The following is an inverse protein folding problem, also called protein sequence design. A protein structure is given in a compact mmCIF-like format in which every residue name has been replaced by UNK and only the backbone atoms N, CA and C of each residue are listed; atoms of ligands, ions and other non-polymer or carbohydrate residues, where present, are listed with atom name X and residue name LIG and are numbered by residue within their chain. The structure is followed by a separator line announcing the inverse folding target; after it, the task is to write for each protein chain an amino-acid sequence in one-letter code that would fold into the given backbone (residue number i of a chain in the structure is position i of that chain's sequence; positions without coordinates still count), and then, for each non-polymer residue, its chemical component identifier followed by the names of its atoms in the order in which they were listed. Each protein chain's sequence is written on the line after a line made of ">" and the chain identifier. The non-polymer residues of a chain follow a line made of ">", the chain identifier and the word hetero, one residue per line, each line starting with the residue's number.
data_IF_182696558034
#
_entry.id   IF_182696558034
#
_cell.length_a   1.000
_cell.length_b   1.000
_cell.length_c   1.000
_cell.angle_alpha   90.00
_cell.angle_beta   90.00
_cell.angle_gamma   90.00
#
_symmetry.space_group_name_H-M   'P 1'
#
loop_
_entity.id
_entity.type
_entity.pdbx_description
1 polymer ?
#
# COMPACT_ATOMS: atom_id res chain seq x y z
N UNK A 1 -13.25 -53.07 -31.36
CA UNK A 1 -14.85 -52.02 -30.61
C UNK A 1 -13.74 -50.46 -30.41
N UNK A 2 -14.26 -49.31 -31.03
CA UNK A 2 -13.44 -48.28 -31.48
C UNK A 2 -13.42 -47.83 -30.01
N UNK A 3 -12.71 -46.55 -30.05
CA UNK A 3 -12.00 -45.87 -28.36
C UNK A 3 -12.82 -44.63 -28.67
N UNK A 4 -13.45 -44.32 -27.02
CA UNK A 4 -13.99 -43.42 -26.44
C UNK A 4 -13.29 -43.04 -25.37
N UNK A 5 -12.51 -42.04 -25.56
CA UNK A 5 -11.89 -41.00 -24.64
C UNK A 5 -11.76 -40.10 -24.84
N UNK A 6 -12.96 -38.91 -25.02
CA UNK A 6 -13.21 -37.82 -25.10
C UNK A 6 -14.22 -37.04 -24.42
N UNK A 7 -13.49 -36.58 -23.40
CA UNK A 7 -14.49 -36.17 -22.37
C UNK A 7 -14.00 -35.55 -20.73
N UNK A 8 -12.57 -35.30 -20.92
CA UNK A 8 -12.12 -35.01 -19.45
C UNK A 8 -11.44 -33.40 -20.07
N UNK A 9 -11.14 -33.67 -21.27
CA UNK A 9 -10.08 -32.34 -22.00
C UNK A 9 -11.15 -31.33 -22.39
N UNK A 10 -12.54 -31.35 -22.67
CA UNK A 10 -13.11 -30.28 -22.90
C UNK A 10 -13.89 -29.39 -21.76
N UNK A 11 -14.04 -30.37 -20.89
CA UNK A 11 -14.89 -29.76 -19.45
C UNK A 11 -13.81 -28.45 -19.39
N UNK A 12 -12.34 -29.08 -19.02
CA UNK A 12 -11.37 -28.64 -18.19
C UNK A 12 -11.57 -27.29 -19.05
N UNK A 13 -11.44 -27.15 -20.57
CA UNK A 13 -11.40 -25.96 -21.38
C UNK A 13 -12.09 -24.74 -21.22
N UNK A 14 -13.38 -25.78 -20.97
CA UNK A 14 -14.91 -24.79 -20.66
C UNK A 14 -14.57 -24.34 -19.02
N UNK A 15 -13.93 -24.77 -18.26
CA UNK A 15 -14.05 -24.61 -16.99
C UNK A 15 -12.77 -23.72 -16.96
N UNK A 16 -11.72 -23.16 -17.91
CA UNK A 16 -10.83 -22.66 -17.41
C UNK A 16 -10.93 -21.14 -18.69
N UNK A 17 -11.81 -21.45 -19.62
CA UNK A 17 -12.21 -20.14 -20.13
C UNK A 17 -13.38 -19.04 -19.52
N UNK A 18 -14.53 -19.84 -18.98
CA UNK A 18 -15.21 -19.48 -18.01
C UNK A 18 -14.75 -18.63 -17.10
N UNK A 19 -13.83 -19.31 -16.40
CA UNK A 19 -12.47 -18.70 -15.56
C UNK A 19 -11.96 -17.32 -16.26
N UNK A 20 -11.31 -17.45 -17.01
CA UNK A 20 -11.06 -16.54 -18.02
C UNK A 20 -11.85 -15.11 -18.26
N UNK A 21 -13.37 -15.16 -18.35
CA UNK A 21 -14.18 -14.67 -19.35
C UNK A 21 -14.56 -13.73 -17.85
N UNK A 22 -14.79 -14.26 -16.59
CA UNK A 22 -15.33 -13.63 -15.71
C UNK A 22 -13.92 -12.60 -14.42
N UNK A 23 -13.01 -12.95 -14.67
CA UNK A 23 -12.04 -12.64 -14.29
C UNK A 23 -11.74 -11.29 -15.31
N UNK A 24 -11.77 -11.29 -16.23
CA UNK A 24 -12.10 -10.21 -17.49
C UNK A 24 -12.87 -9.14 -17.16
N UNK A 25 -14.17 -9.73 -16.91
CA UNK A 25 -15.19 -9.23 -16.25
C UNK A 25 -15.51 -8.57 -15.04
N UNK A 26 -14.70 -8.93 -13.76
CA UNK A 26 -13.88 -8.25 -12.69
C UNK A 26 -13.38 -7.24 -12.83
N UNK A 27 -12.18 -7.83 -13.40
CA UNK A 27 -11.03 -6.71 -13.80
C UNK A 27 -11.66 -5.24 -14.39
N UNK A 28 -12.29 -5.53 -15.50
CA UNK A 28 -13.27 -4.30 -16.06
C UNK A 28 -13.90 -3.66 -15.15
N UNK A 29 -14.86 -4.25 -14.29
CA UNK A 29 -15.82 -3.52 -13.09
C UNK A 29 -14.91 -3.10 -12.37
N UNK A 30 -13.27 -3.34 -11.73
CA UNK A 30 -12.37 -2.04 -10.59
C UNK A 30 -11.75 -1.25 -11.47
N UNK A 31 -11.51 -1.60 -12.86
CA UNK A 31 -11.39 -0.16 -13.53
C UNK A 31 -12.33 0.81 -13.82
N UNK A 32 -13.53 0.37 -13.68
CA UNK A 32 -14.73 1.63 -14.09
C UNK A 32 -15.06 1.43 -12.70
N UNK A 33 -14.85 2.03 -11.82
CA UNK A 33 -15.24 2.93 -11.15
C UNK A 33 -15.01 4.57 -11.72
N UNK A 34 -15.16 5.36 -12.85
CA UNK A 34 -14.41 6.10 -13.29
C UNK A 34 -14.24 7.56 -12.64
N UNK A 35 -14.80 7.44 -11.59
CA UNK A 35 -15.05 8.78 -10.62
C UNK A 35 -13.72 8.72 -9.35
N UNK A 36 -13.30 7.36 -9.12
CA UNK A 36 -12.50 7.32 -7.80
C UNK A 36 -11.09 7.10 -8.44
N UNK A 37 -9.96 7.93 -8.46
CA UNK A 37 -8.90 7.69 -8.62
C UNK A 37 -8.37 7.19 -7.63
N UNK A 38 -8.47 6.93 -6.24
CA UNK A 38 -8.21 6.41 -5.01
C UNK A 38 -7.62 4.85 -4.91
N UNK A 39 -6.41 4.41 -4.88
CA UNK A 39 -5.94 2.75 -5.19
C UNK A 39 -5.54 2.72 -3.72
N UNK A 40 -6.70 2.43 -3.03
CA UNK A 40 -6.49 1.97 -1.06
C UNK A 40 -6.84 0.36 -1.20
N UNK A 41 -5.83 -0.25 -0.54
CA UNK A 41 -6.18 -1.49 0.03
C UNK A 41 -4.87 -1.48 0.90
N UNK A 42 -4.43 -2.83 1.20
CA UNK A 42 -3.64 -3.15 2.88
C UNK A 42 -2.00 -3.47 2.55
N UNK A 43 -1.46 -3.95 3.94
CA UNK A 43 -0.18 -4.43 3.59
C UNK A 43 -0.73 -5.96 3.79
N UNK A 44 -0.42 -6.82 2.83
CA UNK A 44 -0.92 -8.53 2.40
C UNK A 44 -0.07 -9.86 2.93
N UNK A 45 -0.43 -10.63 3.54
CA UNK A 45 0.60 -11.76 3.96
C UNK A 45 0.90 -12.34 2.55
N UNK A 46 2.17 -13.21 2.05
CA UNK A 46 2.17 -13.76 0.73
C UNK A 46 2.37 -15.50 1.15
N UNK A 47 1.49 -15.59 2.30
CA UNK A 47 1.77 -17.51 2.89
C UNK A 47 1.46 -18.34 2.06
N UNK A 48 2.26 -19.03 1.49
CA UNK A 48 1.78 -19.93 0.14
C UNK A 48 2.00 -19.97 -0.89
N UNK A 49 2.68 -18.48 -1.13
CA UNK A 49 3.07 -18.08 -2.38
C UNK A 49 2.70 -16.29 -3.09
N UNK A 50 3.65 -15.63 -3.05
CA UNK A 50 3.16 -14.15 -3.73
C UNK A 50 2.31 -13.90 -4.03
N UNK A 51 1.69 -14.23 -5.39
CA UNK A 51 0.79 -14.44 -5.86
C UNK A 51 -0.39 -14.06 -5.13
N UNK A 52 -0.73 -14.87 -4.30
CA UNK A 52 -2.04 -14.66 -3.24
C UNK A 52 -2.20 -13.40 -2.88
N UNK A 53 -1.09 -12.42 -2.79
CA UNK A 53 -1.54 -11.46 -2.05
C UNK A 53 -2.46 -10.29 -2.93
N UNK A 54 -2.25 -10.49 -4.64
CA UNK A 54 -3.26 -10.22 -5.30
C UNK A 54 -4.69 -10.65 -5.26
N UNK A 55 -4.84 -11.88 -4.27
CA UNK A 55 -6.17 -12.54 -4.61
C UNK A 55 -6.69 -12.21 -3.22
N UNK A 56 -5.83 -12.62 -2.68
CA UNK A 56 -6.70 -11.73 -0.77
C UNK A 56 -6.52 -10.24 -0.98
N UNK A 57 -6.14 -9.11 -1.38
CA UNK A 57 -6.64 -7.75 -1.52
C UNK A 57 -7.53 -7.71 -2.71
N UNK A 58 -7.73 -9.04 -3.76
CA UNK A 58 -9.25 -8.66 -4.43
C UNK A 58 -10.66 -8.88 -3.66
N UNK A 59 -10.11 -9.99 -2.60
CA UNK A 59 -11.04 -10.48 -1.50
C UNK A 59 -11.80 -9.60 -0.92
N UNK A 60 -10.83 -8.63 -0.23
CA UNK A 60 -11.02 -7.43 0.55
C UNK A 60 -11.41 -6.15 0.05
N UNK A 61 -11.55 -5.93 -1.18
CA UNK A 61 -11.93 -5.04 -2.07
C UNK A 61 -10.77 -4.02 -2.13
N UNK A 62 -9.85 -4.11 -2.03
CA UNK A 62 -8.64 -3.35 -2.25
C UNK A 62 -7.81 -3.03 -3.75
N UNK A 63 -7.80 -2.31 -4.27
CA UNK A 63 -7.53 -1.64 -5.35
C UNK A 63 -5.89 -1.62 -5.50
N UNK A 64 -5.09 -1.56 -4.59
CA UNK A 64 -3.59 -1.34 -4.46
C UNK A 64 -2.81 -2.48 -2.58
N UNK A 65 -1.64 -3.07 -3.50
CA UNK A 65 -1.45 -3.62 -1.81
C UNK A 65 0.45 -3.55 -1.53
N UNK A 66 0.51 -3.48 -0.24
CA UNK A 66 2.18 -3.92 0.49
C UNK A 66 2.14 -5.44 0.20
N UNK A 67 3.12 -5.65 0.09
CA UNK A 67 4.33 -6.97 0.38
C UNK A 67 5.30 -6.95 0.83
N UNK A 68 5.77 -7.85 1.56
CA UNK A 68 7.22 -8.13 1.63
C UNK A 68 7.53 -9.28 1.18
N UNK A 69 8.76 -9.00 0.35
CA UNK A 69 9.70 -9.89 -0.89
C UNK A 69 10.42 -11.09 -0.08
N UNK A 70 9.96 -11.05 1.63
CA UNK A 70 10.77 -12.15 1.93
C UNK A 70 10.72 -11.96 3.37
N UNK A 71 11.21 -12.75 4.28
CA UNK A 71 11.31 -12.90 5.74
C UNK A 71 11.97 -11.50 6.52
N UNK A 72 11.57 -10.70 7.31
CA UNK A 72 12.09 -9.62 7.84
C UNK A 72 12.90 -10.32 8.80
N UNK A 73 13.38 -11.51 9.78
CA UNK A 73 14.46 -11.88 10.71
C UNK A 73 15.71 -11.99 9.70
N UNK A 74 15.54 -12.21 8.66
CA UNK A 74 16.90 -12.94 7.72
C UNK A 74 17.14 -11.99 6.85
N UNK A 75 18.70 -11.98 6.39
CA UNK A 75 19.30 -11.38 5.26
C UNK A 75 19.50 -12.08 4.40
N UNK A 76 19.53 -13.60 4.78
CA UNK A 76 19.15 -14.58 3.51
C UNK A 76 18.24 -14.34 2.43
N UNK A 77 18.56 -14.31 1.26
CA UNK A 77 17.47 -14.17 0.83
C UNK A 77 17.54 -15.75 -0.78
N UNK A 78 16.70 -15.85 -0.30
CA UNK A 78 16.86 -16.94 -1.68
C UNK A 78 16.94 -16.27 -3.06
N UNK A 79 16.93 -16.85 -4.45
CA UNK A 79 17.21 -16.33 -5.76
C UNK A 79 15.24 -16.13 -5.89
N UNK A 80 14.88 -15.14 -6.81
CA UNK A 80 13.58 -15.15 -7.39
C UNK A 80 13.17 -16.69 -8.17
N UNK A 81 12.20 -16.94 -7.51
CA UNK A 81 11.62 -18.30 -8.43
C UNK A 81 10.74 -17.34 -9.19
N UNK A 82 11.39 -17.91 -10.66
CA UNK A 82 10.34 -17.46 -11.60
C UNK A 82 9.17 -18.08 -12.09
N UNK A 83 9.21 -19.47 -11.35
CA UNK A 83 7.34 -19.79 -11.63
C UNK A 83 6.57 -18.87 -10.63
N UNK A 84 7.00 -18.58 -9.56
CA UNK A 84 6.59 -18.22 -8.90
C UNK A 84 5.94 -16.30 -9.70
N UNK A 85 7.11 -16.09 -9.95
CA UNK A 85 7.14 -14.32 -10.46
C UNK A 85 6.20 -14.71 -12.06
N UNK A 86 6.18 -15.80 -12.59
CA UNK A 86 5.29 -15.72 -13.54
C UNK A 86 3.72 -16.00 -12.88
N UNK A 87 3.21 -16.50 -11.86
CA UNK A 87 2.17 -17.00 -11.40
C UNK A 87 1.54 -15.37 -10.87
N UNK A 88 2.25 -14.52 -10.62
CA UNK A 88 2.49 -13.25 -9.63
C UNK A 88 1.66 -12.12 -10.91
N UNK A 89 2.59 -12.39 -12.04
CA UNK A 89 2.17 -11.51 -13.14
C UNK A 89 1.24 -11.88 -13.60
N UNK A 90 0.99 -13.10 -13.98
CA UNK A 90 -0.87 -13.29 -14.47
C UNK A 90 -1.65 -13.47 -13.33
N UNK A 91 -1.53 -13.40 -12.17
CA UNK A 91 -2.68 -13.02 -11.51
C UNK A 91 -2.84 -11.39 -11.29
N UNK A 92 -2.00 -10.81 -11.06
CA UNK A 92 -1.82 -9.26 -11.23
C UNK A 92 -3.01 -9.17 -12.97
N UNK A 93 -2.43 -9.50 -14.13
CA UNK A 93 -3.19 -9.11 -15.58
C UNK A 93 -4.36 -9.39 -15.17
N UNK A 94 -5.23 -10.76 -14.94
CA UNK A 94 -6.24 -11.57 -14.56
C UNK A 94 -7.55 -10.30 -13.80
N UNK A 95 -6.62 -9.99 -12.76
CA UNK A 95 -7.11 -9.14 -12.00
C UNK A 95 -6.67 -7.53 -12.03
N UNK A 96 -6.68 -7.16 -12.87
CA UNK A 96 -6.27 -5.64 -13.14
C UNK A 96 -5.66 -4.79 -12.18
N UNK A 97 -4.38 -5.36 -11.53
CA UNK A 97 -3.56 -4.59 -11.31
C UNK A 97 -2.41 -4.15 -12.18
N UNK A 98 -2.08 -2.80 -11.46
CA UNK A 98 -1.19 -2.15 -12.36
C UNK A 98 0.35 -2.38 -11.12
N UNK A 99 1.61 -2.31 -11.87
CA UNK A 99 2.87 -2.49 -10.75
C UNK A 99 3.06 -0.90 -10.02
N UNK A 100 2.22 -0.16 -10.39
CA UNK A 100 2.35 1.37 -10.10
C UNK A 100 1.62 1.41 -8.74
N UNK A 101 0.45 -0.28 -8.60
CA UNK A 101 -0.26 0.20 -7.35
C UNK A 101 0.10 -0.91 -6.37
N UNK A 102 1.49 -1.36 -6.88
CA UNK A 102 1.80 -2.22 -5.95
C UNK A 102 2.87 -2.05 -4.88
N UNK A 103 3.01 -1.99 -3.96
CA UNK A 103 3.90 -1.40 -2.70
C UNK A 103 5.19 -2.34 -1.94
N UNK A 104 6.31 -2.67 -2.67
CA UNK A 104 6.62 -3.84 -1.75
C UNK A 104 7.66 -2.95 -0.86
N UNK A 105 7.57 -3.64 0.16
CA UNK A 105 7.90 -3.29 1.61
C UNK A 105 9.21 -3.86 1.54
N UNK A 106 10.16 -2.81 2.19
CA UNK A 106 11.84 -2.99 2.39
C UNK A 106 11.89 -3.98 3.57
N UNK A 107 13.15 -4.96 4.17
CA UNK A 107 12.98 -5.13 5.16
C UNK A 107 13.06 -4.39 6.14
N UNK A 108 12.71 -4.53 7.80
CA UNK A 108 13.23 -4.19 8.91
C UNK A 108 14.15 -3.89 9.27
N UNK A 109 15.30 -5.51 8.78
CA UNK A 109 16.25 -4.97 8.57
C UNK A 109 17.37 -4.38 8.57
N UNK A 110 17.42 -3.76 7.06
CA UNK A 110 17.57 -2.64 6.54
C UNK A 110 17.82 -1.25 7.08
N UNK A 111 18.61 -0.83 7.33
CA UNK A 111 18.81 0.70 8.05
C UNK A 111 20.13 1.51 6.83
N UNK A 112 19.16 2.29 6.38
CA UNK A 112 19.10 3.00 4.96
C UNK A 112 20.70 3.79 5.68
N UNK A 113 20.56 4.02 6.59
CA UNK A 113 21.55 5.03 7.18
C UNK A 113 23.26 4.06 7.69
N UNK A 114 23.02 2.86 6.94
CA UNK A 114 24.08 2.27 6.24
C UNK A 114 23.83 1.88 4.93
N UNK A 115 24.50 1.63 3.63
CA UNK A 115 23.89 2.66 2.23
C UNK A 115 23.16 1.63 1.56
N UNK A 116 21.69 2.59 1.66
CA UNK A 116 20.75 2.38 -0.10
C UNK A 116 19.45 1.87 0.54
N UNK A 117 18.27 2.88 0.22
CA UNK A 117 17.11 2.19 -0.33
C UNK A 117 16.06 3.46 -0.29
N UNK A 118 14.74 2.91 -0.63
CA UNK A 118 14.03 3.75 -0.70
C UNK A 118 13.38 4.42 1.00
N UNK A 119 12.71 6.34 1.01
CA UNK A 119 12.93 6.19 2.15
C UNK A 119 10.96 6.69 2.85
N UNK A 120 10.86 6.13 4.06
CA UNK A 120 10.06 6.24 4.44
C UNK A 120 10.14 7.18 5.90
N UNK A 121 9.10 8.23 5.81
CA UNK A 121 9.20 9.08 7.10
C UNK A 121 9.13 8.40 8.27
N UNK A 122 9.75 8.26 9.78
CA UNK A 122 10.09 7.64 10.78
C UNK A 122 8.93 8.18 11.68
N UNK A 123 8.85 7.41 12.38
CA UNK A 123 8.29 8.14 14.18
C UNK A 123 9.00 8.74 14.84
N UNK A 124 10.48 8.93 14.56
CA UNK A 124 11.29 10.03 15.64
C UNK A 124 11.59 8.61 16.36
N UNK A 125 11.27 7.46 16.45
CA UNK A 125 11.89 6.52 17.73
C UNK A 125 13.15 6.04 17.61
N UNK A 126 13.69 6.63 19.10
CA UNK A 126 14.93 5.82 19.16
C UNK A 126 15.89 6.81 18.81
N UNK A 127 16.74 6.44 17.65
CA UNK A 127 18.14 6.75 16.93
C UNK A 127 17.02 6.59 15.87
N UNK A 128 16.11 6.65 15.05
CA UNK A 128 16.20 6.44 13.67
C UNK A 128 16.17 7.76 12.93
N UNK A 129 15.98 7.69 11.79
CA UNK A 129 16.56 9.20 10.67
C UNK A 129 15.45 9.10 9.72
N UNK A 130 14.70 10.34 9.36
CA UNK A 130 13.88 10.71 8.45
C UNK A 130 12.85 11.40 9.06
N UNK A 131 12.64 11.38 10.66
CA UNK A 131 11.38 11.82 10.96
C UNK A 131 10.60 13.15 10.66
N UNK A 132 11.64 13.94 10.37
CA UNK A 132 11.37 15.24 9.40
C UNK A 132 11.76 15.65 8.09
N UNK A 133 10.26 15.69 7.06
CA UNK A 133 10.94 16.30 6.41
C UNK A 133 12.08 16.89 5.22
N UNK A 134 12.80 17.54 5.79
CA UNK A 134 14.25 17.76 5.38
C UNK A 134 15.22 16.90 6.06
N UNK A 135 15.17 15.73 7.27
CA UNK A 135 15.91 15.33 7.03
C UNK A 135 15.78 14.25 5.39
N UNK A 136 14.57 13.58 5.27
CA UNK A 136 14.45 13.38 3.78
C UNK A 136 14.95 14.05 2.81
N UNK A 137 14.90 15.20 3.09
CA UNK A 137 15.52 16.07 1.72
C UNK A 137 17.07 15.76 1.83
N UNK A 138 17.44 16.08 3.32
CA UNK A 138 19.34 15.54 2.89
C UNK A 138 19.46 14.16 2.46
N UNK A 139 19.14 13.22 2.60
CA UNK A 139 18.92 12.28 2.44
C UNK A 139 19.24 12.19 0.44
N UNK A 140 17.87 12.50 0.27
CA UNK A 140 17.51 12.50 -1.60
C UNK A 140 18.54 13.35 -2.55
N UNK A 141 19.09 13.93 -1.33
CA UNK A 141 20.46 15.41 -2.50
C UNK A 141 21.69 14.23 -2.20
N UNK A 142 22.24 13.37 -1.59
CA UNK A 142 23.08 12.71 -1.46
C UNK A 142 22.86 11.39 -2.64
N UNK A 143 22.07 11.13 -2.89
CA UNK A 143 21.90 10.12 -3.65
C UNK A 143 21.83 10.73 -5.50
N UNK A 144 22.68 9.82 -5.96
CA UNK A 144 23.73 10.02 -6.89
C UNK A 144 22.83 10.46 -8.33
N UNK A 145 21.02 9.03 -8.40
CA UNK A 145 20.64 9.37 -9.40
C UNK A 145 19.17 9.40 -8.79
N UNK A 146 18.57 10.70 -8.35
CA UNK A 146 16.95 11.29 -7.77
C UNK A 146 16.10 10.40 -8.15
N UNK A 147 16.13 10.30 -9.75
CA UNK A 147 14.65 9.92 -10.56
C UNK A 147 14.40 8.11 -9.76
N UNK A 148 15.09 7.45 -9.18
CA UNK A 148 14.74 6.39 -8.66
C UNK A 148 14.22 6.38 -7.35
N UNK A 149 14.31 7.64 -6.96
CA UNK A 149 14.12 7.62 -5.19
C UNK A 149 12.68 8.12 -5.37
N UNK A 150 12.17 7.98 -4.36
CA UNK A 150 10.60 7.97 -3.62
C UNK A 150 10.41 8.34 -2.13
N UNK A 151 9.42 8.90 -1.55
CA UNK A 151 9.25 8.64 -0.52
C UNK A 151 7.34 7.84 0.10
N UNK A 152 7.53 7.28 0.75
CA UNK A 152 6.27 6.79 1.21
C UNK A 152 5.86 7.84 2.60
N UNK A 153 4.79 8.35 2.90
CA UNK A 153 4.26 9.42 4.06
C UNK A 153 3.16 8.31 4.48
N UNK A 154 4.09 7.87 5.85
CA UNK A 154 3.13 7.07 6.65
C UNK A 154 2.28 8.23 8.36
N UNK A 155 1.32 7.85 8.02
CA UNK A 155 0.40 9.23 8.78
C UNK A 155 0.51 9.08 10.41
N UNK A 156 0.72 8.01 11.17
CA UNK A 156 0.73 7.61 12.22
C UNK A 156 2.55 7.69 12.43
N UNK A 157 3.79 7.46 11.82
CA UNK A 157 4.84 7.85 12.17
C UNK A 157 4.65 9.92 12.19
N UNK A 158 3.94 10.26 11.09
CA UNK A 158 4.17 11.76 10.60
C UNK A 158 3.26 12.72 12.46
N UNK A 159 2.16 12.08 12.41
CA UNK A 159 1.81 12.31 13.33
C UNK A 159 2.56 12.31 14.84
N UNK A 160 3.39 11.34 15.29
CA UNK A 160 4.08 10.80 15.96
C UNK A 160 5.54 11.71 16.41
N UNK A 161 5.86 12.24 15.19
CA UNK A 161 6.85 12.88 14.64
C UNK A 161 6.49 14.42 15.53
N UNK A 162 5.05 14.96 15.04
CA UNK A 162 4.67 15.96 15.13
C UNK A 162 3.69 16.72 14.11
N UNK A 163 3.70 16.11 13.40
CA UNK A 163 3.13 16.85 12.04
C UNK A 163 1.42 16.38 12.48
N UNK A 164 0.49 17.61 12.61
CA UNK A 164 -0.86 17.81 13.52
C UNK A 164 -1.78 17.57 12.00
N UNK A 165 -1.44 16.10 11.87
CA UNK A 165 -2.33 15.93 10.65
C UNK A 165 -4.11 15.62 10.93
N UNK A 166 -4.73 15.88 12.54
CA UNK A 166 -5.79 15.54 13.02
C UNK A 166 -6.23 16.89 13.45
N UNK A 167 -5.62 17.93 13.35
CA UNK A 167 -6.23 19.23 13.00
C UNK A 167 -7.07 19.62 11.76
N UNK A 168 -8.36 20.84 11.67
CA UNK A 168 -8.47 21.01 10.71
C UNK A 168 -7.55 21.47 9.47
N UNK A 169 -7.59 20.77 8.84
CA UNK A 169 -6.49 21.50 7.14
C UNK A 169 -5.28 20.21 7.64
N UNK A 170 -5.11 19.73 8.51
CA UNK A 170 -3.73 19.55 9.41
C UNK A 170 -3.33 18.27 7.74
N UNK A 171 -4.32 17.56 7.19
CA UNK A 171 -3.50 17.11 5.97
C UNK A 171 -3.09 17.94 5.02
N UNK A 172 -3.77 18.83 4.82
CA UNK A 172 -3.11 20.18 3.55
C UNK A 172 -2.30 20.72 3.79
N UNK A 173 -1.85 21.06 5.24
CA UNK A 173 -0.43 21.63 5.90
C UNK A 173 1.04 20.59 5.64
N UNK A 174 0.66 19.38 6.02
CA UNK A 174 1.52 18.22 6.00
C UNK A 174 2.09 18.53 4.67
N UNK A 175 1.12 18.24 3.42
CA UNK A 175 1.24 17.81 2.24
C UNK A 175 2.29 19.22 1.79
N UNK A 176 1.51 20.62 2.20
CA UNK A 176 1.85 21.75 1.75
C UNK A 176 3.75 21.66 2.07
N UNK A 177 3.73 21.08 3.79
CA UNK A 177 5.71 21.16 3.76
C UNK A 177 6.19 20.32 3.38
N UNK A 178 5.50 19.26 3.03
CA UNK A 178 6.28 18.18 2.14
C UNK A 178 6.61 18.70 1.30
N UNK A 179 5.58 19.19 -0.03
CA UNK A 179 5.88 20.10 -1.24
C UNK A 179 7.09 20.78 -1.32
N UNK A 180 6.67 22.07 -0.14
CA UNK A 180 8.15 22.95 -0.12
C UNK A 180 9.24 22.32 0.21
N UNK A 181 9.48 21.14 0.97
CA UNK A 181 10.69 20.61 1.52
C UNK A 181 11.53 19.42 0.87
N UNK A 182 10.56 18.66 0.60
CA UNK A 182 10.53 17.30 -0.35
C UNK A 182 10.66 17.40 -2.16
N UNK A 183 9.27 17.79 -2.41
CA UNK A 183 8.48 17.56 -3.54
C UNK A 183 7.67 17.08 -3.73
N UNK A 184 6.21 17.01 -4.29
CA UNK A 184 5.46 16.06 -4.16
C UNK A 184 5.73 15.31 -5.82
N UNK A 185 6.59 15.81 -6.59
CA UNK A 185 6.91 14.67 -7.44
C UNK A 185 7.95 13.22 -6.74
N UNK A 186 8.35 13.49 -5.22
CA UNK A 186 8.72 12.38 -4.63
C UNK A 186 7.67 11.47 -4.10
N UNK A 187 6.61 11.94 -3.88
CA UNK A 187 5.81 11.27 -3.03
C UNK A 187 4.98 10.49 -3.95
N UNK A 188 5.34 8.95 -3.29
CA UNK A 188 5.19 7.62 -3.89
C UNK A 188 3.85 6.43 -3.68
N UNK A 189 3.67 6.87 -2.38
CA UNK A 189 2.53 6.02 -1.73
C UNK A 189 2.53 6.87 -0.41
N UNK A 190 1.43 6.03 0.39
CA UNK A 190 1.26 6.55 1.89
C UNK A 190 0.61 5.26 2.70
N UNK A 191 1.00 5.19 3.41
CA UNK A 191 0.81 4.09 4.89
C UNK A 191 -0.59 5.23 5.47
N UNK A 192 -1.72 4.43 5.87
CA UNK A 192 -3.05 4.92 6.16
C UNK A 192 -3.10 3.70 7.58
N UNK A 193 -2.42 4.88 8.47
CA UNK A 193 -2.13 4.15 9.99
C UNK A 193 -2.43 5.42 11.24
N UNK A 194 -3.74 5.13 11.78
CA UNK A 194 -4.18 5.94 13.09
C UNK A 194 -3.28 5.51 13.83
N UNK A 195 -3.17 6.68 15.02
CA UNK A 195 -1.78 6.33 15.91
C UNK A 195 -2.45 5.72 17.36
N UNK A 196 -2.49 5.21 18.00
CA UNK A 196 -2.01 4.94 19.41
C UNK A 196 -2.11 6.05 20.27
N UNK A 197 -0.90 6.86 20.14
CA UNK A 197 -0.06 7.74 20.24
C UNK A 197 -0.47 9.06 20.13
N UNK A 198 -0.53 10.39 21.26
CA UNK A 198 -0.35 11.61 20.74
C UNK A 198 0.19 12.44 19.79
N UNK A 199 0.16 13.24 19.79
CA UNK A 199 0.71 14.11 18.66
C UNK A 199 2.20 14.80 19.09
N UNK A 200 3.33 14.33 18.34
CA UNK A 200 4.66 14.34 19.05
C UNK A 200 4.89 13.10 20.11
N UNK A 201 4.43 12.25 19.91
CA UNK A 201 4.63 10.92 21.01
C UNK A 201 6.29 10.06 20.70
N UNK A 202 6.70 10.20 19.94
CA UNK A 202 7.61 9.32 19.04
C UNK A 202 7.18 8.19 19.21
N UNK A 203 6.50 7.29 19.02
CA UNK A 203 5.83 5.90 19.34
C UNK A 203 4.97 5.45 17.71
N UNK A 204 5.85 4.79 17.67
CA UNK A 204 5.13 4.33 15.95
C UNK A 204 4.46 2.59 16.82
N UNK A 205 3.32 3.09 16.98
CA UNK A 205 1.72 2.74 17.78
C UNK A 205 0.90 3.02 16.65
N UNK A 206 0.76 2.06 15.46
CA UNK A 206 -0.67 2.13 14.96
C UNK A 206 -1.90 1.90 15.40
N UNK A 207 -2.99 2.50 14.81
CA UNK A 207 -4.40 1.91 15.32
C UNK A 207 -5.20 1.71 14.27
N UNK A 208 -6.40 1.21 14.18
CA UNK A 208 -6.95 1.10 13.37
C UNK A 208 -7.97 2.32 12.87
N UNK A 209 -8.36 2.67 11.67
CA UNK A 209 -9.05 4.10 10.64
C UNK A 209 -10.26 4.43 11.71
N UNK A 210 -10.18 5.82 12.15
CA UNK A 210 -10.44 6.56 13.14
C UNK A 210 -10.98 6.09 14.57
N UNK A 211 -10.10 4.78 15.34
CA UNK A 211 -10.23 4.57 16.59
C UNK A 211 -9.35 5.12 17.30
N UNK A 212 -7.91 6.00 16.71
CA UNK A 212 -6.82 6.80 17.36
C UNK A 212 -6.92 8.32 17.33
N UNK A 213 -5.74 9.13 17.54
CA UNK A 213 -5.77 10.20 17.72
C UNK A 213 -5.82 10.92 16.95
N UNK A 214 -5.61 10.18 15.50
CA UNK A 214 -5.53 11.19 14.18
C UNK A 214 -7.41 11.20 13.55
N UNK A 215 -7.79 10.30 13.93
CA UNK A 215 -9.12 10.26 14.07
C UNK A 215 -9.47 10.55 12.22
N UNK A 216 -11.28 10.30 12.61
CA UNK A 216 -11.43 9.81 10.84
C UNK A 216 -11.73 11.39 10.16
N UNK A 217 -11.60 12.34 10.29
CA UNK A 217 -11.50 13.37 9.72
C UNK A 217 -10.46 13.88 9.00
N UNK A 218 -9.38 13.39 9.62
CA UNK A 218 -7.92 13.15 8.34
C UNK A 218 -8.35 12.34 7.66
N UNK A 219 -8.37 11.10 7.98
CA UNK A 219 -8.47 10.48 6.74
C UNK A 219 -9.38 10.45 5.45
N UNK A 220 -10.72 10.97 5.52
CA UNK A 220 -12.10 11.94 4.86
C UNK A 220 -11.20 12.77 4.59
N UNK A 221 -10.14 13.49 4.80
CA UNK A 221 -9.04 14.59 3.87
C UNK A 221 -8.45 13.73 3.41
N UNK A 222 -7.91 12.97 3.71
CA UNK A 222 -6.65 11.93 2.45
C UNK A 222 -7.47 11.87 1.22
N UNK A 223 -8.29 11.17 1.61
CA UNK A 223 -9.44 9.77 0.63
C UNK A 223 -9.92 11.18 -0.59
N UNK A 224 -9.82 12.60 0.06
CA UNK A 224 -10.52 13.88 -1.03
C UNK A 224 -9.44 14.33 -1.45
N UNK A 225 -8.26 14.24 -0.90
CA UNK A 225 -6.87 15.23 -1.61
C UNK A 225 -6.37 15.15 -2.79
N UNK A 226 -7.12 15.91 -4.51
CA UNK A 226 -6.54 15.21 -5.05
C UNK A 226 -4.53 15.29 -5.60
N UNK A 227 -4.13 15.46 -4.59
CA UNK A 227 -2.57 15.29 -4.87
C UNK A 227 -2.14 13.66 -4.85
N UNK A 228 -3.18 13.08 -4.03
CA UNK A 228 -3.03 11.64 -3.61
C UNK A 228 -3.78 10.94 -4.56
N UNK A 229 -4.08 11.39 -5.17
CA UNK A 229 -4.89 10.18 -6.88
C UNK A 229 -3.57 9.13 -7.61
N UNK A 230 -4.46 8.31 -7.98
CA UNK A 230 -3.04 7.29 -9.06
C UNK A 230 -2.07 6.98 -7.94
N UNK A 231 -2.02 7.28 -6.92
CA UNK A 231 -0.58 6.67 -6.00
C UNK A 231 -1.18 5.75 -5.34
N UNK A 232 -0.78 4.46 -4.52
CA UNK A 232 -0.96 3.44 -3.55
C UNK A 232 -1.24 3.80 -1.98
N UNK A 233 -2.73 3.59 -1.45
CA UNK A 233 -3.04 4.16 -0.01
C UNK A 233 -3.06 2.80 0.44
N UNK A 234 -2.15 2.63 1.58
CA UNK A 234 -1.80 1.10 1.95
C UNK A 234 -2.20 1.05 3.87
N UNK A 235 -2.96 0.35 4.08
CA UNK A 235 -3.15 -0.26 5.37
C UNK A 235 -2.58 -1.15 6.23
N UNK A 236 -1.42 -0.37 6.88
CA UNK A 236 -0.95 -1.43 7.93
C UNK A 236 -1.41 -1.57 9.15
N UNK A 237 -2.97 -1.06 9.61
CA UNK A 237 -3.42 -1.47 10.70
C UNK A 237 -3.38 -2.77 11.16
N UNK A 238 -3.58 -2.64 12.90
CA UNK A 238 -3.53 -3.97 13.55
C UNK A 238 -4.67 -5.21 13.30
N UNK A 239 -5.72 -4.13 13.12
CA UNK A 239 -6.83 -5.23 12.74
C UNK A 239 -7.91 -5.66 14.56
N UNK A 240 -9.25 -5.73 14.24
CA UNK A 240 -9.99 -6.06 15.12
C UNK A 240 -11.03 -6.55 14.47
N UNK A 241 -11.29 -7.86 15.31
CA UNK A 241 -12.83 -9.24 15.21
C UNK A 241 -14.02 -7.55 14.48
N UNK A 242 -14.46 -8.06 13.32
CA UNK A 242 -15.75 -6.93 13.20
C UNK A 242 -14.87 -5.62 12.45
N UNK A 243 -13.56 -5.48 12.26
CA UNK A 243 -13.34 -4.47 11.71
C UNK A 243 -11.31 -4.26 11.36
N UNK A 244 -11.23 -5.62 10.19
CA UNK A 244 -10.44 -6.13 9.73
C UNK A 244 -9.96 -5.03 8.32
N UNK A 245 -9.39 -5.33 7.77
CA UNK A 245 -8.88 -4.77 6.45
C UNK A 245 -9.94 -4.40 5.16
N UNK A 246 -10.39 -5.38 5.20
CA UNK A 246 -12.17 -5.43 4.52
C UNK A 246 -13.02 -4.22 4.42
N UNK A 247 -13.01 -4.26 6.15
CA UNK A 247 -14.05 -3.21 5.94
C UNK A 247 -13.45 -2.09 6.69
N UNK A 248 -12.23 -1.81 6.66
CA UNK A 248 -11.64 -0.56 7.01
C UNK A 248 -11.48 0.15 5.26
N UNK A 249 -11.09 -0.79 4.22
CA UNK A 249 -10.73 -0.49 2.84
C UNK A 249 -12.38 -0.09 2.89
N UNK A 250 -14.19 -0.40 3.20
CA UNK A 250 -15.13 -0.25 2.89
C UNK A 250 -15.29 1.17 3.00
N UNK A 251 -15.04 1.35 4.70
CA UNK A 251 -15.06 2.89 5.39
C UNK A 251 -14.08 3.99 4.32
N UNK A 252 -13.17 3.57 4.09
CA UNK A 252 -12.40 4.41 3.48
C UNK A 252 -12.95 5.08 2.26
N UNK A 253 -13.54 4.33 1.03
CA UNK A 253 -14.03 4.35 -0.14
C UNK A 253 -15.38 5.09 0.48
N UNK A 254 -15.76 4.65 0.97
CA UNK A 254 -17.64 5.62 1.65
C UNK A 254 -17.14 6.70 2.08
N UNK A 255 -16.31 7.33 2.50
CA UNK A 255 -15.69 8.89 2.90
C UNK A 255 -14.98 9.49 1.33
N UNK A 256 -15.13 8.58 0.39
CA UNK A 256 -14.88 9.43 -0.95
C UNK A 256 -16.11 10.08 -1.36
N UNK A 257 -15.77 11.13 -1.63
CA UNK A 257 -16.91 12.35 -1.86
C UNK A 257 -17.13 11.92 -3.65
N UNK A 258 -18.60 11.97 -4.06
CA UNK A 258 -19.04 11.49 -5.64
C UNK A 258 -18.24 12.96 -6.18
N UNK A 259 -17.72 12.89 -7.42
CA UNK A 259 -17.18 14.06 -8.33
C UNK A 259 -18.39 13.87 -9.55
#
# INVERSE_FOLDING_TARGET
>A
MGPKKRGASKRKFEEDFEGEQEAEERADKRRKDPGNNKYIGAHVGIQGGIWKAVGSCTEMGGRSFALFLGSQRSWKRPALDQKAAAKFREQCSLQGFDPAHILPHGSYLMNCGSPKEVLENMSGQGNTVGGTFPELKSIIDKVRDQSRVGVCLDTCHAFAAGYNVAAERGVKAMLNEFDQDVGLRYLKAIHLNDSKGKLGCNLDRHEDIGKGHIGISAFRDIVNEPRLDDIPLILETPGRPGFEFAEQIELLYSLCEKK
#
